data_IF_511923574367
#
_entry.id   IF_511923574367
#
_cell.length_a   1.000
_cell.length_b   1.000
_cell.length_c   1.000
_cell.angle_alpha   90.00
_cell.angle_beta   90.00
_cell.angle_gamma   90.00
#
_symmetry.space_group_name_H-M   'P 1'
#
loop_
_entity.id
_entity.type
_entity.pdbx_description
1 polymer ?
#
# COMPACT_ATOMS: atom_id res chain seq x y z
N UNK A 1 92.32 -37.59 33.97
CA UNK A 1 91.55 -35.97 33.29
C UNK A 1 90.78 -35.67 32.67
N UNK A 2 90.23 -36.94 32.26
CA UNK A 2 88.74 -37.42 31.16
C UNK A 2 87.56 -36.90 32.05
N UNK A 3 87.21 -36.73 33.53
CA UNK A 3 85.60 -36.41 33.77
C UNK A 3 85.40 -34.88 34.06
N UNK A 4 86.66 -34.03 33.65
CA UNK A 4 86.13 -32.63 33.74
C UNK A 4 85.36 -32.30 32.63
N UNK A 5 86.08 -32.56 31.32
CA UNK A 5 85.17 -32.27 29.70
C UNK A 5 84.13 -32.82 29.60
N UNK A 6 83.62 -33.63 30.57
CA UNK A 6 81.64 -34.23 29.73
C UNK A 6 81.00 -33.68 30.58
N UNK A 7 80.93 -32.63 31.54
CA UNK A 7 79.82 -31.85 31.86
C UNK A 7 79.84 -30.92 31.13
N UNK A 8 80.34 -29.71 30.76
CA UNK A 8 79.71 -28.55 29.70
C UNK A 8 79.03 -29.00 28.46
N UNK A 9 79.52 -30.58 28.00
CA UNK A 9 78.61 -31.18 26.64
C UNK A 9 77.82 -31.87 26.79
N UNK A 10 77.27 -32.33 28.47
CA UNK A 10 76.07 -32.38 28.49
C UNK A 10 75.05 -31.15 28.95
N UNK A 11 75.63 -30.03 29.63
CA UNK A 11 74.97 -28.81 29.82
C UNK A 11 74.35 -28.35 28.27
N UNK A 12 75.14 -28.18 27.36
CA UNK A 12 75.15 -27.79 25.89
C UNK A 12 73.82 -28.36 25.28
N UNK A 13 74.04 -29.94 25.24
CA UNK A 13 72.82 -31.13 24.59
C UNK A 13 71.56 -30.68 25.50
N UNK A 14 71.26 -30.64 26.78
CA UNK A 14 70.30 -30.06 27.97
C UNK A 14 69.75 -28.62 27.13
N UNK A 15 70.80 -28.33 27.07
CA UNK A 15 69.56 -26.71 26.50
C UNK A 15 69.58 -26.78 24.83
N UNK A 16 70.10 -27.45 24.07
CA UNK A 16 69.59 -27.34 22.41
C UNK A 16 68.30 -28.64 22.69
N UNK A 17 67.94 -29.23 23.53
CA UNK A 17 66.82 -30.26 23.55
C UNK A 17 65.79 -29.00 23.97
N UNK A 18 66.38 -28.55 24.69
CA UNK A 18 64.91 -27.50 25.84
C UNK A 18 65.35 -26.10 24.66
N UNK A 19 65.35 -25.46 23.49
CA UNK A 19 65.58 -24.67 22.68
C UNK A 19 64.15 -25.79 21.56
N UNK A 20 64.60 -26.83 21.09
CA UNK A 20 63.63 -27.69 20.25
C UNK A 20 62.55 -27.89 20.90
N UNK A 21 62.19 -28.39 22.19
CA UNK A 21 61.01 -27.97 22.87
C UNK A 21 60.38 -27.17 22.56
N UNK A 22 60.81 -25.96 22.77
CA UNK A 22 60.11 -24.29 23.16
C UNK A 22 59.71 -24.16 21.51
N UNK A 23 60.25 -24.27 21.04
CA UNK A 23 59.63 -24.39 19.04
C UNK A 23 58.64 -24.94 18.80
N UNK A 24 59.18 -26.32 19.52
CA UNK A 24 58.03 -27.21 18.88
C UNK A 24 56.38 -26.29 19.61
N UNK A 25 56.54 -26.33 20.98
CA UNK A 25 55.49 -25.84 21.70
C UNK A 25 55.56 -24.52 20.75
N UNK A 26 55.52 -23.51 20.52
CA UNK A 26 55.41 -22.19 20.10
C UNK A 26 54.83 -22.61 18.54
N UNK A 27 55.60 -23.65 17.85
CA UNK A 27 54.68 -23.76 16.87
C UNK A 27 53.44 -24.83 16.78
N UNK A 28 52.80 -25.61 17.99
CA UNK A 28 51.32 -26.08 18.06
C UNK A 28 51.09 -24.89 18.71
N UNK A 29 51.11 -24.06 19.48
CA UNK A 29 50.20 -23.14 19.50
C UNK A 29 49.98 -22.02 18.72
N UNK A 30 50.94 -21.69 18.18
CA UNK A 30 50.67 -20.73 16.76
C UNK A 30 49.40 -21.20 15.51
N UNK A 31 49.32 -23.04 15.60
CA UNK A 31 48.93 -23.48 14.80
C UNK A 31 47.43 -23.70 15.42
N UNK A 32 47.12 -23.73 16.50
CA UNK A 32 45.47 -23.91 17.32
C UNK A 32 45.15 -22.87 17.41
N UNK A 33 45.75 -21.33 17.68
CA UNK A 33 45.36 -19.83 17.61
C UNK A 33 44.89 -19.63 16.06
N UNK A 34 45.10 -20.08 14.83
CA UNK A 34 45.43 -19.87 13.56
C UNK A 34 43.62 -20.62 13.40
N UNK A 35 43.38 -22.31 14.09
CA UNK A 35 42.47 -22.97 13.87
C UNK A 35 41.36 -21.99 14.83
N UNK A 36 41.41 -21.62 15.49
CA UNK A 36 40.19 -20.84 16.57
C UNK A 36 39.96 -19.64 15.72
N UNK A 37 41.06 -18.61 14.99
CA UNK A 37 40.78 -17.58 14.17
C UNK A 37 39.93 -17.89 13.24
N UNK A 38 40.10 -19.06 12.32
CA UNK A 38 39.17 -19.43 11.50
C UNK A 38 38.25 -19.67 11.88
N UNK A 39 37.75 -20.20 12.37
CA UNK A 39 36.35 -20.95 13.27
C UNK A 39 35.09 -19.77 13.77
N UNK A 40 35.95 -18.54 14.15
CA UNK A 40 35.47 -17.63 14.80
C UNK A 40 35.60 -16.55 13.13
N UNK A 41 35.97 -16.66 12.22
CA UNK A 41 35.33 -15.94 11.30
C UNK A 41 34.11 -16.61 10.22
N UNK A 42 34.33 -17.64 10.58
CA UNK A 42 33.27 -18.82 10.26
C UNK A 42 32.02 -18.56 11.16
N UNK A 43 31.79 -18.23 12.12
CA UNK A 43 30.85 -18.07 12.83
C UNK A 43 30.07 -16.59 12.82
N UNK A 44 31.18 -15.96 12.80
CA UNK A 44 30.98 -14.01 12.04
C UNK A 44 30.12 -14.33 11.28
N UNK A 45 30.26 -14.74 9.63
CA UNK A 45 29.99 -14.89 8.69
C UNK A 45 28.55 -15.55 8.76
N UNK A 46 28.32 -16.83 9.23
CA UNK A 46 27.20 -17.47 9.45
C UNK A 46 26.20 -16.27 10.75
N UNK A 47 26.31 -15.89 11.68
CA UNK A 47 25.82 -14.67 12.23
C UNK A 47 25.51 -13.63 11.47
N UNK A 48 26.03 -13.10 10.87
CA UNK A 48 25.74 -12.01 9.41
C UNK A 48 24.62 -12.04 8.38
N UNK A 49 24.76 -13.61 8.00
CA UNK A 49 23.88 -13.81 7.31
C UNK A 49 22.59 -14.32 8.20
N UNK A 50 22.59 -14.42 9.28
CA UNK A 50 21.52 -15.16 10.05
C UNK A 50 20.63 -13.73 10.35
N UNK A 51 21.71 -12.44 10.39
CA UNK A 51 21.18 -11.81 10.65
C UNK A 51 20.40 -10.75 10.11
N UNK A 52 21.26 -11.24 8.39
CA UNK A 52 20.88 -10.40 7.30
C UNK A 52 19.38 -10.99 6.97
N UNK A 53 19.17 -12.03 6.95
CA UNK A 53 17.68 -12.75 6.51
C UNK A 53 16.78 -12.06 8.36
N UNK A 54 17.14 -12.47 9.53
CA UNK A 54 16.09 -11.24 10.24
C UNK A 54 15.93 -9.67 9.94
N UNK A 55 16.79 -9.42 9.49
CA UNK A 55 16.37 -7.76 9.21
C UNK A 55 15.84 -7.46 7.93
N UNK A 56 15.49 -8.80 6.62
CA UNK A 56 14.78 -8.79 5.73
C UNK A 56 13.23 -9.40 6.12
N UNK A 57 13.07 -10.43 7.30
CA UNK A 57 11.91 -10.37 7.55
C UNK A 57 11.15 -9.38 7.94
N UNK A 58 12.08 -8.75 9.28
CA UNK A 58 11.68 -7.47 10.08
C UNK A 58 10.97 -6.26 8.85
N UNK A 59 11.42 -6.30 8.31
CA UNK A 59 11.06 -5.27 6.85
C UNK A 59 10.05 -5.63 6.02
N UNK A 60 9.84 -7.04 5.88
CA UNK A 60 8.69 -7.55 5.38
C UNK A 60 7.55 -7.13 6.56
N UNK A 61 7.58 -7.69 7.38
CA UNK A 61 6.80 -7.54 8.60
C UNK A 61 6.23 -6.56 8.83
N UNK A 62 6.94 -5.17 8.41
CA UNK A 62 6.41 -4.20 8.43
C UNK A 62 5.83 -3.34 7.19
N UNK A 63 6.36 -3.68 6.22
CA UNK A 63 5.80 -3.85 5.05
C UNK A 63 4.26 -4.26 4.57
N UNK A 64 4.32 -5.43 5.60
CA UNK A 64 2.67 -5.95 5.64
C UNK A 64 1.73 -5.05 6.48
N UNK A 65 2.39 -4.83 7.50
CA UNK A 65 1.34 -3.90 8.41
C UNK A 65 1.10 -2.56 8.10
N UNK A 66 2.18 -2.20 7.39
CA UNK A 66 1.72 -0.75 6.28
C UNK A 66 0.70 -1.15 5.51
N UNK A 67 0.98 -2.26 4.41
CA UNK A 67 -0.06 -2.70 3.56
C UNK A 67 -1.33 -2.81 4.16
N UNK A 68 -1.48 -3.38 5.20
CA UNK A 68 -2.74 -3.54 6.22
C UNK A 68 -3.45 -2.41 6.54
N UNK A 69 -2.49 -1.38 6.88
CA UNK A 69 -3.34 -0.04 7.27
C UNK A 69 -3.91 0.41 6.69
N UNK A 70 -3.09 0.99 4.82
CA UNK A 70 -3.81 1.40 4.10
C UNK A 70 -4.77 0.74 3.32
N UNK A 71 -4.76 -0.68 3.36
CA UNK A 71 -6.21 -1.48 3.01
C UNK A 71 -7.22 -0.95 3.87
N UNK A 72 -7.04 -1.21 5.39
CA UNK A 72 -8.11 -0.44 5.94
C UNK A 72 -8.59 0.79 6.12
N UNK A 73 -7.78 1.81 5.85
CA UNK A 73 -7.77 2.88 5.82
C UNK A 73 -8.86 3.65 4.13
N UNK A 74 -8.79 2.06 3.17
CA UNK A 74 -9.01 2.71 1.49
C UNK A 74 -10.68 1.85 1.80
N UNK A 75 -10.67 1.08 2.83
CA UNK A 75 -12.08 0.18 3.02
C UNK A 75 -13.13 1.24 3.49
N UNK A 76 -12.60 1.75 4.71
CA UNK A 76 -12.89 3.01 5.30
C UNK A 76 -13.10 4.05 4.32
N UNK A 77 -12.82 4.77 3.37
CA UNK A 77 -13.04 5.37 2.65
C UNK A 77 -14.50 5.31 1.38
N UNK A 78 -13.99 4.10 1.16
CA UNK A 78 -15.07 3.26 -0.10
C UNK A 78 -16.31 3.26 1.06
N UNK A 79 -16.55 2.76 2.06
CA UNK A 79 -17.24 2.61 3.05
C UNK A 79 -18.27 4.07 3.44
N UNK A 80 -17.26 4.95 3.16
CA UNK A 80 -18.11 6.35 3.30
C UNK A 80 -18.49 6.79 1.81
N UNK A 81 -17.93 6.42 0.64
CA UNK A 81 -18.14 7.34 -0.28
C UNK A 81 -19.48 5.89 -0.81
N UNK A 82 -19.58 4.67 -0.36
CA UNK A 82 -20.98 4.13 -0.52
C UNK A 82 -22.17 4.56 0.03
N UNK A 83 -21.91 5.15 1.18
CA UNK A 83 -22.56 5.91 2.12
C UNK A 83 -23.79 7.06 1.80
N UNK A 84 -22.13 8.15 1.04
CA UNK A 84 -22.71 9.45 0.72
C UNK A 84 -23.50 8.52 -1.08
N UNK A 85 -23.07 8.09 -1.55
CA UNK A 85 -24.05 7.70 -3.04
C UNK A 85 -25.19 7.31 -2.60
N UNK A 86 -25.69 6.36 -1.81
CA UNK A 86 -26.55 5.65 -1.64
C UNK A 86 -28.10 6.87 -1.02
N UNK A 87 -27.12 7.96 -0.11
CA UNK A 87 -28.25 9.23 0.24
C UNK A 87 -28.25 10.06 -1.58
N UNK A 88 -27.21 9.89 -1.80
CA UNK A 88 -27.18 10.91 -3.22
C UNK A 88 -28.47 10.60 -3.80
N UNK A 89 -28.40 9.02 -4.24
CA UNK A 89 -29.56 8.03 -4.84
C UNK A 89 -30.50 8.26 -4.26
N UNK A 90 -30.81 8.41 -3.20
CA UNK A 90 -32.17 8.09 -2.79
C UNK A 90 -32.83 9.80 -2.68
N UNK A 91 -32.14 10.72 -2.74
CA UNK A 91 -32.22 12.78 -2.98
C UNK A 91 -32.64 12.36 -4.36
N UNK A 92 -32.20 12.09 -5.51
CA UNK A 92 -32.54 12.04 -6.70
C UNK A 92 -33.69 11.07 -7.33
N UNK A 93 -33.85 10.02 -6.34
CA UNK A 93 -35.25 9.01 -6.62
C UNK A 93 -36.66 10.12 -6.02
N UNK A 94 -36.12 10.66 -4.72
CA UNK A 94 -37.04 11.51 -4.62
C UNK A 94 -37.39 12.98 -5.05
N UNK A 95 -36.32 13.70 -5.76
CA UNK A 95 -36.45 14.65 -6.75
C UNK A 95 -37.06 14.36 -8.28
N UNK A 96 -37.02 12.72 -8.88
CA UNK A 96 -38.06 12.63 -9.85
C UNK A 96 -39.50 12.37 -9.68
N UNK A 97 -39.46 12.24 -7.86
CA UNK A 97 -41.15 11.91 -7.76
C UNK A 97 -41.30 12.71 -7.68
N UNK A 98 -40.85 13.69 -7.02
CA UNK A 98 -41.13 15.32 -6.74
C UNK A 98 -42.06 15.83 -8.60
N UNK A 99 -40.52 15.73 -9.29
CA UNK A 99 -41.37 16.00 -10.43
C UNK A 99 -42.07 15.49 -11.15
N UNK A 100 -42.48 14.08 -11.05
CA UNK A 100 -43.50 13.40 -11.83
C UNK A 100 -44.82 13.95 -11.19
N UNK A 101 -44.96 14.17 -9.71
CA UNK A 101 -46.16 14.55 -9.26
C UNK A 101 -46.17 15.91 -9.47
N UNK A 102 -45.39 16.91 -9.74
CA UNK A 102 -45.97 18.21 -10.00
C UNK A 102 -46.25 18.22 -11.13
N UNK A 103 -45.86 17.34 -12.34
CA UNK A 103 -46.51 17.60 -13.76
C UNK A 103 -47.87 16.99 -13.50
N UNK A 104 -48.21 15.60 -13.05
CA UNK A 104 -49.76 14.88 -12.40
C UNK A 104 -50.54 16.39 -12.02
N UNK A 105 -50.05 17.13 -11.12
CA UNK A 105 -50.93 17.79 -10.63
C UNK A 105 -51.28 19.24 -11.35
N UNK A 106 -50.25 19.53 -12.43
CA UNK A 106 -50.22 20.30 -13.36
C UNK A 106 -51.37 20.49 -14.24
N UNK A 107 -51.63 18.68 -15.14
CA UNK A 107 -52.28 18.29 -15.55
C UNK A 107 -53.91 18.40 -14.87
N UNK A 108 -53.72 18.14 -14.22
CA UNK A 108 -55.28 17.67 -13.33
C UNK A 108 -55.90 19.16 -12.53
N UNK A 109 -54.84 19.97 -12.37
CA UNK A 109 -55.29 20.97 -11.68
C UNK A 109 -55.00 22.30 -12.22
N UNK A 110 -54.27 22.20 -13.27
CA UNK A 110 -53.99 23.65 -14.09
C UNK A 110 -55.26 24.09 -14.93
N UNK A 111 -55.91 25.18 -15.16
CA UNK A 111 -56.90 25.61 -15.51
C UNK A 111 -56.58 25.84 -17.36
N UNK A 112 -55.24 25.96 -17.33
CA UNK A 112 -54.28 26.19 -19.18
C UNK A 112 -54.18 24.68 -19.22
N UNK A 113 -53.96 23.76 -18.66
CA UNK A 113 -53.32 22.77 -19.60
C UNK A 113 -54.77 21.78 -19.49
N UNK A 114 -55.93 22.37 -18.61
CA UNK A 114 -57.14 21.82 -19.29
C UNK A 114 -57.85 22.08 -20.24
N UNK A 115 -57.71 23.69 -20.59
CA UNK A 115 -57.96 24.24 -21.58
C UNK A 115 -57.51 23.90 -22.69
N UNK A 116 -56.27 23.64 -22.69
CA UNK A 116 -55.77 23.08 -24.50
C UNK A 116 -56.19 21.82 -24.23
N UNK A 117 -56.23 20.82 -23.95
CA UNK A 117 -56.74 19.47 -24.01
C UNK A 117 -58.20 19.61 -24.29
N UNK A 118 -59.04 19.80 -23.61
CA UNK A 118 -60.21 19.54 -23.45
C UNK A 118 -61.05 20.97 -24.05
N UNK A 119 -60.39 22.02 -24.30
CA UNK A 119 -61.65 23.30 -25.07
C UNK A 119 -61.31 23.54 -26.33
N UNK A 120 -62.30 23.07 -27.10
CA UNK A 120 -62.60 23.44 -27.78
C UNK A 120 -63.72 24.84 -27.84
N UNK A 121 -63.16 26.04 -28.18
CA UNK A 121 -64.30 27.15 -28.65
C UNK A 121 -65.74 26.60 -29.18
N UNK A 122 -66.65 27.42 -28.31
CA UNK A 122 -68.01 27.22 -28.97
C UNK A 122 -68.51 27.35 -29.46
N UNK A 123 -67.62 28.79 -30.35
CA UNK A 123 -67.48 29.67 -30.97
C UNK A 123 -65.90 29.94 -31.40
N UNK A 124 -65.96 30.40 -32.45
CA UNK A 124 -64.77 30.78 -33.03
C UNK A 124 -65.11 31.80 -33.97
N UNK A 125 -64.99 32.72 -33.23
CA UNK A 125 -65.15 34.23 -33.78
C UNK A 125 -64.19 34.51 -35.29
N UNK A 126 -64.25 34.35 -36.90
CA UNK A 126 -63.34 35.16 -37.25
C UNK A 126 -62.79 36.25 -36.90
N UNK A 127 -61.34 36.54 -36.81
CA UNK A 127 -60.74 37.94 -36.32
C UNK A 127 -61.05 38.93 -37.77
N UNK A 128 -61.81 39.57 -37.04
CA UNK A 128 -62.60 40.98 -37.93
C UNK A 128 -61.01 41.33 -38.95
N UNK A 129 -61.30 42.04 -40.03
CA UNK A 129 -60.14 42.33 -41.18
C UNK A 129 -59.73 43.62 -40.79
N UNK A 130 -60.32 44.37 -40.16
CA UNK A 130 -59.74 45.46 -39.40
C UNK A 130 -58.07 45.61 -38.35
N UNK A 131 -58.40 44.15 -37.58
CA UNK A 131 -57.80 43.70 -36.44
C UNK A 131 -56.41 42.67 -37.55
N UNK A 132 -56.38 42.15 -38.26
CA UNK A 132 -55.78 41.06 -39.22
C UNK A 132 -54.19 41.98 -40.09
N UNK A 133 -53.58 42.52 -39.50
CA UNK A 133 -52.14 43.08 -39.48
C UNK A 133 -51.29 42.53 -41.11
N UNK A 134 -51.97 41.62 -42.28
CA UNK A 134 -51.43 41.15 -42.76
C UNK A 134 -52.58 41.05 -44.07
N UNK A 135 -53.14 41.55 -44.75
CA UNK A 135 -54.43 41.25 -45.92
C UNK A 135 -53.49 41.08 -47.07
N UNK A 136 -52.97 40.19 -46.80
CA UNK A 136 -52.77 40.01 -48.43
C UNK A 136 -51.78 38.23 -48.26
N UNK A 137 -52.47 37.52 -48.10
CA UNK A 137 -52.21 35.84 -49.30
C UNK A 137 -53.04 34.84 -48.65
N UNK A 138 -54.13 35.06 -49.46
CA UNK A 138 -55.09 33.51 -49.86
C UNK A 138 -54.28 32.68 -50.95
N UNK A 139 -54.43 31.23 -49.74
CA UNK A 139 -54.12 30.28 -50.69
C UNK A 139 -55.64 29.21 -50.55
#
# INVERSE_FOLDING_TARGET
MKKQFYKPLIIIGLAIISLEILSMVSSICYFLINKVKIEKRDLTFYKNIANNYQLSLENKIQENLFLQQQLAQQEAEVGNFRVQLSSLTENVNTLVKLRNLDEELLKKYSKVYFLNENYVPKTLLKIDSQYVNNSKEQY
#
